data_IF_416877348814
#
_entry.id   IF_416877348814
#
_cell.length_a   1.000
_cell.length_b   1.000
_cell.length_c   1.000
_cell.angle_alpha   90.00
_cell.angle_beta   90.00
_cell.angle_gamma   90.00
#
_symmetry.space_group_name_H-M   'P 1'
#
loop_
_entity.id
_entity.type
_entity.pdbx_description
1 polymer ?
#
# COMPACT_ATOMS: atom_id res chain seq x y z
N UNK A 1 4.46 -22.08 19.17
CA UNK A 1 4.96 -22.66 18.10
C UNK A 1 4.66 -21.82 16.76
N UNK A 2 3.22 -21.73 16.79
CA UNK A 2 2.88 -21.13 15.03
C UNK A 2 3.91 -19.71 14.97
N UNK A 3 3.29 -18.72 16.18
CA UNK A 3 4.26 -17.48 16.26
C UNK A 3 5.52 -17.53 15.69
N UNK A 4 6.24 -18.48 15.95
CA UNK A 4 8.03 -18.45 15.83
C UNK A 4 8.03 -19.22 14.21
N UNK A 5 7.06 -20.01 13.83
CA UNK A 5 6.98 -20.38 12.13
C UNK A 5 6.68 -18.92 11.38
N UNK A 6 5.43 -18.80 12.08
CA UNK A 6 4.82 -17.12 11.14
C UNK A 6 6.44 -15.70 10.99
N UNK A 7 6.85 -16.15 12.08
CA UNK A 7 7.99 -15.00 12.10
C UNK A 7 9.43 -15.77 10.98
N UNK A 8 9.66 -17.10 11.41
CA UNK A 8 10.64 -17.79 10.31
C UNK A 8 10.42 -17.30 8.89
N UNK A 9 9.18 -17.97 8.82
CA UNK A 9 8.74 -17.09 7.18
C UNK A 9 8.60 -16.04 6.82
N UNK A 10 8.21 -14.91 7.64
CA UNK A 10 8.24 -13.60 7.20
C UNK A 10 9.77 -12.72 7.54
N UNK A 11 10.67 -13.32 8.12
CA UNK A 11 11.97 -13.26 8.06
C UNK A 11 12.78 -13.90 7.08
N UNK A 12 12.35 -14.84 6.37
CA UNK A 12 13.15 -15.58 5.00
C UNK A 12 12.41 -14.39 4.20
N UNK A 13 10.78 -14.35 3.71
CA UNK A 13 10.44 -13.13 2.75
C UNK A 13 11.32 -12.61 2.39
N UNK A 14 11.40 -11.85 3.71
CA UNK A 14 12.52 -10.08 3.74
C UNK A 14 13.70 -10.14 3.37
N UNK A 15 14.41 -11.82 3.52
CA UNK A 15 15.63 -11.95 2.66
C UNK A 15 15.59 -12.71 1.15
N UNK A 16 14.63 -12.91 1.22
CA UNK A 16 14.32 -13.92 -0.31
C UNK A 16 14.37 -13.41 -0.93
N UNK A 17 15.64 -12.61 -2.24
CA UNK A 17 15.87 -12.53 -3.54
C UNK A 17 14.18 -12.18 -4.59
N UNK A 18 13.59 -13.46 -4.34
CA UNK A 18 13.08 -13.75 -5.64
C UNK A 18 11.39 -13.41 -4.67
N UNK A 19 11.51 -13.43 -3.61
CA UNK A 19 10.10 -12.58 -2.81
C UNK A 19 10.12 -11.48 -2.60
N UNK A 20 11.51 -10.76 -2.84
CA UNK A 20 11.33 -9.44 -2.75
C UNK A 20 11.52 -8.67 -4.20
N UNK A 21 11.71 -9.54 -5.25
CA UNK A 21 11.35 -8.91 -6.58
C UNK A 21 9.71 -9.01 -7.03
N UNK A 22 9.09 -10.03 -6.45
CA UNK A 22 7.50 -10.33 -6.54
C UNK A 22 6.87 -9.27 -5.56
N UNK A 23 7.19 -8.73 -4.87
CA UNK A 23 6.90 -7.63 -3.91
C UNK A 23 7.15 -6.32 -4.88
N UNK A 24 8.39 -5.88 -5.03
CA UNK A 24 8.50 -4.83 -6.09
C UNK A 24 7.32 -4.76 -7.34
N UNK A 25 7.54 -5.94 -7.88
CA UNK A 25 6.22 -6.27 -9.00
C UNK A 25 5.04 -5.80 -8.64
N UNK A 26 4.60 -5.72 -7.15
CA UNK A 26 3.24 -5.73 -7.12
C UNK A 26 3.06 -4.04 -6.75
N UNK A 27 4.17 -3.64 -6.03
CA UNK A 27 4.37 -2.07 -5.51
C UNK A 27 4.15 -1.55 -7.01
N UNK A 28 5.28 -1.97 -8.12
CA UNK A 28 5.56 -1.16 -9.42
C UNK A 28 3.87 -0.73 -10.30
N UNK A 29 2.92 -2.04 -10.24
CA UNK A 29 2.18 -2.35 -10.79
C UNK A 29 0.89 -1.49 -10.05
N UNK A 30 0.71 -1.27 -8.98
CA UNK A 30 -0.23 -0.29 -8.10
C UNK A 30 0.27 1.05 -8.36
N UNK A 31 1.58 1.88 -8.38
CA UNK A 31 2.08 2.50 -8.71
C UNK A 31 2.12 3.37 -10.22
N UNK A 32 1.57 2.61 -10.65
CA UNK A 32 0.96 2.59 -12.12
C UNK A 32 0.09 2.29 -12.26
N UNK A 33 -0.72 2.16 -11.20
CA UNK A 33 -2.02 2.37 -11.54
C UNK A 33 -2.56 3.83 -11.03
N UNK A 34 -1.80 3.89 -10.12
CA UNK A 34 -2.16 5.58 -9.33
C UNK A 34 -1.74 6.80 -10.15
N UNK A 35 -0.41 6.41 -10.54
CA UNK A 35 0.20 7.57 -11.04
C UNK A 35 -0.92 8.46 -11.92
N UNK A 36 -1.57 8.05 -12.52
CA UNK A 36 -2.57 8.69 -13.84
C UNK A 36 -2.98 9.85 -12.86
N UNK A 37 -3.65 9.26 -11.52
CA UNK A 37 -4.38 9.93 -10.66
C UNK A 37 -4.28 10.83 -10.25
N UNK A 38 -2.90 10.56 -9.78
CA UNK A 38 -1.70 11.69 -9.27
C UNK A 38 -1.27 12.76 -10.01
N UNK A 39 -1.34 12.56 -11.23
CA UNK A 39 -0.46 13.34 -12.15
C UNK A 39 -1.94 14.46 -12.21
N UNK A 40 -3.17 13.92 -12.37
CA UNK A 40 -4.55 14.41 -13.09
C UNK A 40 -4.31 15.23 -11.65
N UNK A 41 -4.58 14.88 -10.54
CA UNK A 41 -5.04 16.00 -9.29
C UNK A 41 -3.81 16.79 -9.57
N UNK A 42 -2.10 16.93 -9.43
CA UNK A 42 -1.47 17.80 -9.66
C UNK A 42 -1.38 18.26 -10.84
N UNK A 43 -1.62 18.11 -11.89
CA UNK A 43 -1.70 18.94 -13.33
C UNK A 43 -2.93 19.91 -12.77
N UNK A 44 -3.79 19.54 -12.71
CA UNK A 44 -5.23 20.33 -12.22
C UNK A 44 -5.45 21.74 -10.81
N UNK A 45 -4.84 21.04 -9.98
CA UNK A 45 -4.43 21.66 -8.81
C UNK A 45 -3.60 22.80 -9.11
N UNK A 46 -2.61 22.72 -10.29
CA UNK A 46 -1.92 24.01 -10.64
C UNK A 46 -2.46 24.85 -11.63
N UNK A 47 -3.25 24.37 -12.34
CA UNK A 47 -4.26 25.58 -12.78
C UNK A 47 -5.45 25.92 -11.98
N UNK A 48 -5.86 25.45 -10.67
CA UNK A 48 -6.84 25.87 -9.90
C UNK A 48 -6.24 27.04 -8.77
N UNK A 49 -4.65 26.93 -8.99
CA UNK A 49 -3.92 27.72 -8.34
C UNK A 49 -3.60 28.96 -8.72
N UNK A 50 -3.65 28.91 -9.85
CA UNK A 50 -3.31 29.80 -10.79
C UNK A 50 -4.50 31.11 -11.21
N UNK A 51 -5.82 30.26 -10.65
CA UNK A 51 -7.09 31.04 -10.57
C UNK A 51 -7.16 31.44 -9.19
N UNK A 52 -6.89 30.85 -8.02
CA UNK A 52 -6.87 31.15 -7.02
C UNK A 52 -6.11 32.65 -6.39
N UNK A 53 -4.93 32.52 -7.13
CA UNK A 53 -4.17 34.01 -7.19
C UNK A 53 -4.59 35.06 -7.94
N UNK A 54 -5.47 34.41 -8.98
CA UNK A 54 -6.27 35.59 -9.98
C UNK A 54 -7.10 36.26 -9.06
N UNK A 55 -8.03 35.80 -8.35
CA UNK A 55 -9.37 36.17 -7.12
C UNK A 55 -8.69 36.61 -6.00
N UNK A 56 -7.19 36.29 -5.29
CA UNK A 56 -6.99 36.72 -4.40
C UNK A 56 -5.80 38.29 -4.72
N UNK A 57 -5.88 38.72 -6.25
CA UNK A 57 -5.19 39.59 -6.43
C UNK A 57 -6.49 40.81 -7.29
N UNK A 58 -7.89 40.18 -6.53
CA UNK A 58 -8.92 40.44 -7.48
C UNK A 58 -8.49 41.41 -8.98
N UNK A 59 -7.97 40.81 -9.56
CA UNK A 59 -7.75 40.39 -11.45
C UNK A 59 -8.87 39.83 -11.78
N UNK A 60 -10.13 38.99 -11.04
CA UNK A 60 -11.22 38.32 -11.61
C UNK A 60 -11.86 38.42 -10.66
N UNK A 61 -13.72 38.23 -11.19
CA UNK A 61 -14.13 38.23 -9.46
C UNK A 61 -14.54 37.02 -9.33
N UNK A 62 -15.58 36.64 -7.97
CA UNK A 62 -15.63 35.24 -7.87
C UNK A 62 -16.46 34.12 -8.57
N UNK A 63 -17.25 35.04 -9.54
CA UNK A 63 -18.34 34.15 -10.08
C UNK A 63 -17.32 33.64 -11.61
N UNK A 64 -16.42 34.64 -12.25
CA UNK A 64 -15.33 34.37 -12.83
C UNK A 64 -14.50 33.45 -12.24
N UNK A 65 -14.15 33.05 -11.35
CA UNK A 65 -13.21 32.27 -10.77
C UNK A 65 -14.11 31.07 -10.18
N UNK A 66 -15.12 30.86 -9.73
CA UNK A 66 -16.13 29.83 -9.72
C UNK A 66 -16.63 29.05 -10.84
N UNK A 67 -16.74 29.58 -11.89
CA UNK A 67 -16.57 29.07 -13.42
C UNK A 67 -15.79 28.76 -13.60
N UNK A 68 -14.69 28.88 -13.69
CA UNK A 68 -12.84 28.45 -14.01
C UNK A 68 -12.66 27.19 -13.06
N UNK A 69 -13.07 27.28 -12.38
CA UNK A 69 -12.55 25.85 -11.32
C UNK A 69 -14.02 24.92 -11.03
N UNK A 70 -15.24 25.33 -11.02
CA UNK A 70 -15.89 24.06 -10.94
C UNK A 70 -15.66 22.71 -11.86
N UNK A 71 -15.05 22.93 -12.82
CA UNK A 71 -14.34 21.42 -13.70
C UNK A 71 -13.32 21.27 -13.08
N UNK A 72 -12.12 21.61 -12.84
CA UNK A 72 -11.24 21.33 -12.19
C UNK A 72 -11.48 21.17 -10.77
N UNK A 73 -11.98 21.00 -10.16
CA UNK A 73 -12.81 20.77 -8.76
C UNK A 73 -13.25 19.44 -8.65
N UNK A 74 -14.61 19.11 -9.52
CA UNK A 74 -14.71 18.16 -9.75
C UNK A 74 -14.17 16.83 -10.36
N UNK A 75 -13.42 17.32 -11.35
CA UNK A 75 -12.17 16.25 -12.00
C UNK A 75 -11.11 16.07 -10.77
N UNK A 76 -10.25 16.76 -9.96
CA UNK A 76 -9.62 16.56 -8.85
C UNK A 76 -10.90 15.46 -8.24
N UNK A 77 -11.73 15.76 -7.16
CA UNK A 77 -12.37 14.95 -6.46
C UNK A 77 -12.72 13.65 -6.92
N UNK A 78 -13.25 13.63 -8.24
CA UNK A 78 -12.88 12.28 -8.82
C UNK A 78 -11.98 11.47 -9.00
N UNK A 79 -10.81 12.11 -9.08
CA UNK A 79 -9.38 11.13 -9.07
C UNK A 79 -8.97 10.66 -7.77
N UNK A 80 -9.70 11.68 -6.82
CA UNK A 80 -9.25 11.38 -5.15
C UNK A 80 -9.56 9.93 -4.89
N UNK A 81 -10.92 10.13 -5.32
CA UNK A 81 -11.92 8.68 -5.06
C UNK A 81 -11.75 7.45 -6.06
N UNK A 82 -11.06 8.14 -7.10
CA UNK A 82 -10.58 6.73 -8.01
C UNK A 82 -9.32 6.04 -6.70
N UNK A 83 -8.44 7.00 -6.62
CA UNK A 83 -7.09 6.86 -5.60
C UNK A 83 -7.15 5.97 -4.06
N UNK A 84 -8.64 6.83 -3.56
CA UNK A 84 -9.15 5.58 -2.16
C UNK A 84 -9.58 4.49 -2.64
N UNK A 85 -10.02 4.47 -3.46
CA UNK A 85 -10.47 2.96 -4.38
C UNK A 85 -9.22 1.88 -4.46
N UNK A 86 -8.45 2.84 -5.02
CA UNK A 86 -7.13 1.92 -5.70
C UNK A 86 -6.03 1.83 -4.05
N UNK A 87 -6.30 2.58 -3.19
CA UNK A 87 -5.52 2.73 -1.31
C UNK A 87 -6.70 1.44 -0.68
N UNK A 88 -7.80 0.55 -1.05
CA UNK A 88 -8.42 -0.19 -0.39
C UNK A 88 -7.77 -1.17 -0.97
N UNK A 89 -6.91 -1.75 -1.84
CA UNK A 89 -5.85 -2.92 -2.34
C UNK A 89 -4.32 -2.45 -1.77
N UNK A 90 -4.14 -3.11 -0.61
CA UNK A 90 -3.20 -3.08 0.14
C UNK A 90 -1.56 -3.07 -0.59
N UNK A 91 -1.11 -1.98 -0.66
CA UNK A 91 0.24 -2.46 -1.34
C UNK A 91 1.28 -2.11 0.33
N UNK A 92 2.30 -2.65 0.10
CA UNK A 92 3.50 -2.90 1.33
C UNK A 92 4.32 -2.11 0.61
N UNK A 93 4.34 -0.71 1.82
CA UNK A 93 5.61 -0.22 1.61
C UNK A 93 7.00 -0.44 2.34
N UNK A 94 7.42 -1.61 0.96
CA UNK A 94 8.61 -2.08 1.64
C UNK A 94 9.97 -2.00 0.50
N UNK A 95 10.50 -1.62 1.09
CA UNK A 95 12.53 -0.83 -0.14
C UNK A 95 13.48 -1.65 1.08
N UNK A 96 14.61 -1.67 0.35
CA UNK A 96 15.54 -2.65 0.65
C UNK A 96 16.16 -2.32 2.08
N UNK A 97 15.90 -1.11 2.40
CA UNK A 97 16.34 -0.35 3.88
C UNK A 97 15.03 -1.03 5.02
N UNK A 98 14.15 -0.66 4.35
CA UNK A 98 13.03 -0.68 5.53
C UNK A 98 13.23 -2.67 5.60
N UNK A 99 13.40 -3.33 4.65
CA UNK A 99 13.42 -4.97 4.91
C UNK A 99 14.79 -5.35 5.70
N UNK A 100 15.98 -4.57 5.92
CA UNK A 100 17.36 -4.72 6.44
C UNK A 100 16.66 -4.43 7.95
N UNK A 101 16.28 -3.22 7.97
CA UNK A 101 15.37 -2.99 9.61
C UNK A 101 14.39 -3.69 10.33
N UNK A 102 14.01 -4.03 9.76
CA UNK A 102 12.67 -5.19 9.86
C UNK A 102 13.68 -6.44 10.41
N UNK A 103 14.40 -6.63 9.62
CA UNK A 103 15.26 -8.33 9.95
C UNK A 103 16.67 -8.21 11.08
N UNK A 104 16.97 -6.58 11.05
CA UNK A 104 18.00 -6.76 12.21
C UNK A 104 17.61 -6.16 13.63
N UNK A 105 16.41 -5.57 13.59
CA UNK A 105 15.25 -5.06 14.74
C UNK A 105 14.38 -6.48 15.02
N UNK A 106 14.03 -7.35 14.87
CA UNK A 106 13.13 -8.14 14.98
C UNK A 106 13.15 -8.74 16.68
N UNK A 107 14.45 -9.20 16.61
CA UNK A 107 14.61 -10.42 17.97
C UNK A 107 14.49 -9.25 19.20
N UNK A 108 14.69 -7.97 18.61
CA UNK A 108 14.68 -7.11 20.28
C UNK A 108 13.39 -6.12 20.26
N UNK A 109 12.18 -6.33 18.85
CA UNK A 109 11.36 -5.48 18.64
C UNK A 109 10.32 -5.85 19.82
N UNK A 110 9.41 -4.98 20.10
CA UNK A 110 8.08 -5.11 21.26
C UNK A 110 6.94 -6.22 20.17
N UNK A 111 6.61 -6.83 20.95
CA UNK A 111 5.03 -7.07 20.49
C UNK A 111 4.32 -6.35 19.24
N UNK A 112 3.91 -4.95 19.66
CA UNK A 112 3.56 -4.16 18.60
C UNK A 112 4.28 -3.57 17.77
N UNK A 113 5.66 -3.39 17.50
CA UNK A 113 6.08 -3.40 16.29
C UNK A 113 6.03 -4.72 15.59
N UNK A 114 6.44 -6.41 16.61
CA UNK A 114 6.54 -6.98 15.32
C UNK A 114 5.34 -7.29 14.87
N UNK A 115 4.23 -6.97 15.37
CA UNK A 115 2.82 -7.26 14.79
C UNK A 115 3.10 -5.74 13.55
N UNK A 116 3.30 -5.08 13.42
CA UNK A 116 3.16 -3.90 12.58
C UNK A 116 3.81 -4.14 11.25
N UNK A 117 5.22 -4.30 11.00
CA UNK A 117 6.19 -5.31 10.73
C UNK A 117 5.57 -5.94 9.76
N UNK A 118 4.98 -7.48 10.57
CA UNK A 118 4.22 -8.27 10.03
C UNK A 118 3.46 -7.87 8.74
N UNK A 119 2.76 -7.31 9.71
CA UNK A 119 1.56 -6.66 8.89
C UNK A 119 2.06 -5.92 7.34
N UNK A 120 3.24 -5.47 7.20
CA UNK A 120 3.69 -4.55 6.45
C UNK A 120 4.46 -5.58 5.42
N UNK A 121 5.06 -6.83 6.07
CA UNK A 121 5.52 -7.72 5.16
C UNK A 121 4.85 -8.68 4.49
N UNK A 122 2.81 -8.32 4.79
CA UNK A 122 2.25 -9.18 4.07
C UNK A 122 1.06 -8.61 4.01
N UNK A 123 1.29 -7.24 3.99
CA UNK A 123 0.47 -6.10 3.06
C UNK A 123 -0.01 -6.34 1.73
N UNK A 124 -0.82 -6.65 0.89
CA UNK A 124 -1.19 -7.19 0.09
C UNK A 124 -1.41 -9.05 -0.67
N UNK A 125 -0.49 -9.79 0.54
CA UNK A 125 -0.61 -11.02 0.67
C UNK A 125 -2.08 -12.16 1.57
N UNK A 126 -2.26 -12.62 1.12
CA UNK A 126 -2.95 -13.41 1.64
C UNK A 126 -2.21 -14.64 2.22
N UNK A 127 -1.97 -14.99 3.90
CA UNK A 127 -2.49 -15.92 4.33
C UNK A 127 -2.75 -17.23 4.74
N UNK A 128 -3.28 -18.47 4.73
CA UNK A 128 -4.22 -19.27 4.76
C UNK A 128 -3.51 -20.13 6.01
N UNK A 129 -3.82 -19.98 7.26
CA UNK A 129 -3.29 -21.13 8.62
C UNK A 129 -4.70 -22.18 8.78
N UNK A 130 -4.53 -23.06 8.34
CA UNK A 130 -5.37 -24.27 8.51
C UNK A 130 -5.32 -24.53 9.95
N UNK A 131 -6.53 -24.69 10.61
CA UNK A 131 -6.41 -25.25 11.68
C UNK A 131 -5.89 -26.37 12.14
N UNK A 132 -5.67 -26.39 13.68
CA UNK A 132 -4.78 -28.11 14.18
C UNK A 132 -4.28 -27.79 14.81
N UNK A 133 -3.72 -29.14 15.72
CA UNK A 133 -3.24 -29.46 17.35
C UNK A 133 -1.99 -28.20 18.18
N UNK A 134 -2.75 -27.39 18.72
CA UNK A 134 -1.11 -27.34 20.12
C UNK A 134 0.09 -27.63 20.25
N UNK A 135 -0.47 -29.16 19.72
CA UNK A 135 0.79 -30.25 20.17
C UNK A 135 1.43 -30.48 18.55
N UNK A 136 1.34 -29.98 17.62
CA UNK A 136 1.93 -29.92 16.27
C UNK A 136 3.34 -29.51 16.57
N UNK A 137 4.46 -30.19 15.81
CA UNK A 137 5.77 -30.15 15.71
C UNK A 137 5.56 -28.98 14.42
N UNK A 138 7.01 -28.16 14.76
CA UNK A 138 7.35 -27.14 13.39
C UNK A 138 6.94 -27.57 12.25
N UNK A 139 7.06 -28.88 11.98
CA UNK A 139 7.28 -28.78 10.07
C UNK A 139 5.46 -29.27 9.95
N UNK A 140 4.89 -29.90 10.76
CA UNK A 140 3.36 -29.62 11.27
C UNK A 140 2.69 -28.30 10.72
N UNK A 141 2.82 -27.71 11.44
CA UNK A 141 2.12 -26.14 11.95
C UNK A 141 3.03 -25.66 10.45
N UNK A 142 4.22 -25.65 9.80
CA UNK A 142 4.41 -25.20 8.83
C UNK A 142 3.95 -25.59 7.22
N UNK A 143 3.46 -26.92 7.43
CA UNK A 143 2.38 -27.44 5.96
C UNK A 143 1.17 -27.18 6.41
N UNK A 144 0.89 -26.64 7.05
CA UNK A 144 -0.64 -25.88 7.36
C UNK A 144 -0.85 -24.48 6.83
N UNK A 145 0.21 -23.39 6.63
CA UNK A 145 0.84 -22.32 6.09
C UNK A 145 0.13 -22.36 4.95
N UNK A 146 -0.44 -22.24 3.80
CA UNK A 146 -0.52 -21.78 2.80
C UNK A 146 1.00 -21.25 1.95
N UNK A 147 1.55 -21.15 0.51
CA UNK A 147 2.05 -20.38 0.25
C UNK A 147 1.34 -18.99 0.29
N UNK A 148 2.18 -17.83 0.28
CA UNK A 148 1.34 -16.58 0.08
C UNK A 148 0.81 -16.13 -1.38
N UNK A 149 -0.51 -15.59 -1.57
CA UNK A 149 -1.08 -15.35 -2.32
C UNK A 149 -1.26 -13.62 -2.79
N UNK A 150 -0.57 -13.03 -4.11
CA UNK A 150 -1.63 -11.77 -3.85
C UNK A 150 -3.03 -11.94 -4.24
N UNK A 151 -3.22 -10.67 -3.20
CA UNK A 151 -4.64 -10.17 -3.22
C UNK A 151 -4.89 -9.65 -4.40
N UNK A 152 -6.25 -10.00 -5.22
CA UNK A 152 -6.42 -9.58 -6.33
C UNK A 152 -6.73 -8.45 -6.18
N UNK A 153 -6.42 -7.57 -7.33
CA UNK A 153 -7.53 -6.24 -7.34
C UNK A 153 -9.24 -6.57 -6.87
N UNK A 154 -9.51 -5.64 -6.75
CA UNK A 154 -10.76 -5.84 -6.50
C UNK A 154 -11.76 -5.56 -7.84
N UNK A 155 -12.12 -6.00 -8.12
CA UNK A 155 -13.12 -5.97 -9.64
C UNK A 155 -13.63 -4.56 -9.83
N UNK A 156 -13.43 -3.87 -10.60
CA UNK A 156 -13.54 -2.59 -11.48
C UNK A 156 -14.75 -3.15 -11.75
N UNK A 157 -16.13 -2.31 -10.59
CA UNK A 157 -17.34 -2.39 -10.99
C UNK A 157 -17.71 -0.38 -10.95
#
# INVERSE_FOLDING_TARGET
MLDAEITAMTLQRLTDPEQLATIRRVQERHRALREPYEEEILRRGKIRAYFDQRLAKEVITLREHAASVADLDSAIVSAREALRRLDTIPVPDLDDKTCGLIVTGWSTASASERYRDLRRAWKGFQLFVRPGSSTDSAEQVRARISRPKPIPPAPHR
#
